data_IF_338922818131
#
_entry.id   IF_338922818131
#
_cell.length_a   1.000
_cell.length_b   1.000
_cell.length_c   1.000
_cell.angle_alpha   90.00
_cell.angle_beta   90.00
_cell.angle_gamma   90.00
#
_symmetry.space_group_name_H-M   'P 1'
#
loop_
_entity.id
_entity.type
_entity.pdbx_description
1 polymer ?
#
# COMPACT_ATOMS: atom_id res chain seq x y z
N UNK A 1 56.10 4.45 -13.00
CA UNK A 1 55.07 4.20 -14.25
C UNK A 1 54.02 3.77 -13.89
N UNK A 2 52.44 4.33 -13.48
CA UNK A 2 51.88 5.10 -14.13
C UNK A 2 51.32 3.64 -15.07
N UNK A 3 49.73 3.50 -15.30
CA UNK A 3 49.00 4.43 -15.35
C UNK A 3 47.66 3.52 -14.82
N UNK A 4 46.67 4.59 -14.18
CA UNK A 4 45.47 4.81 -14.31
C UNK A 4 44.63 4.72 -15.19
N UNK A 5 43.35 3.80 -15.13
CA UNK A 5 42.10 4.38 -15.51
C UNK A 5 41.08 4.26 -14.23
N UNK A 6 40.82 5.00 -13.66
CA UNK A 6 39.48 5.40 -12.84
C UNK A 6 38.52 4.24 -13.62
N UNK A 7 37.37 3.78 -13.22
CA UNK A 7 35.80 2.96 -13.46
C UNK A 7 35.34 3.49 -12.73
N UNK A 8 35.03 5.05 -12.03
CA UNK A 8 33.78 5.06 -11.14
C UNK A 8 32.57 4.69 -11.53
N UNK A 9 31.93 4.11 -11.47
CA UNK A 9 30.47 3.72 -11.29
C UNK A 9 29.20 3.94 -10.01
N UNK A 10 29.34 5.58 -9.77
CA UNK A 10 28.34 5.68 -9.14
C UNK A 10 26.81 5.44 -9.84
N UNK A 11 26.45 4.35 -9.39
CA UNK A 11 24.79 4.68 -10.07
C UNK A 11 23.97 5.22 -8.13
N UNK A 12 23.81 6.21 -8.69
CA UNK A 12 22.55 6.27 -7.70
C UNK A 12 21.03 5.83 -7.84
N UNK A 13 20.79 4.75 -7.08
CA UNK A 13 19.64 3.89 -7.13
C UNK A 13 18.54 4.73 -6.28
N UNK A 14 17.87 5.88 -7.40
CA UNK A 14 16.77 6.27 -6.93
C UNK A 14 15.68 5.43 -6.74
N UNK A 15 14.68 5.71 -5.53
CA UNK A 15 14.26 4.81 -4.67
C UNK A 15 12.86 5.05 -5.92
N UNK A 16 11.84 3.97 -5.84
CA UNK A 16 10.49 4.11 -5.86
C UNK A 16 9.72 3.24 -5.40
N UNK A 17 8.65 3.51 -4.74
CA UNK A 17 7.97 2.14 -4.11
C UNK A 17 7.47 1.93 -5.00
N UNK A 18 6.91 0.53 -5.11
CA UNK A 18 5.59 -0.47 -5.99
C UNK A 18 4.37 -0.57 -4.82
N UNK A 19 3.40 -0.23 -5.37
CA UNK A 19 2.10 -0.34 -4.68
C UNK A 19 1.29 -1.19 -5.60
N UNK A 20 0.62 -2.07 -4.98
CA UNK A 20 -0.58 -2.89 -4.75
C UNK A 20 -1.02 -3.32 -6.29
N UNK A 21 -0.98 -4.44 -6.68
CA UNK A 21 -2.24 -5.23 -6.84
C UNK A 21 -3.70 -5.00 -7.00
N UNK A 22 -4.43 -5.18 -8.36
CA UNK A 22 -5.86 -5.05 -8.17
C UNK A 22 -6.08 -6.12 -8.68
N UNK A 23 -7.42 -7.11 -8.35
CA UNK A 23 -7.82 -8.40 -8.38
C UNK A 23 -8.38 -7.96 -9.57
N UNK A 24 -8.63 -8.93 -10.57
CA UNK A 24 -10.03 -8.77 -11.52
C UNK A 24 -11.40 -9.82 -11.22
N UNK A 25 -12.15 -9.09 -10.76
CA UNK A 25 -13.52 -9.43 -10.90
C UNK A 25 -13.97 -9.31 -12.24
N UNK A 26 -14.61 -10.76 -12.63
CA UNK A 26 -15.31 -10.52 -14.33
C UNK A 26 -16.77 -10.53 -13.63
N UNK A 27 -17.56 -10.01 -14.10
CA UNK A 27 -19.04 -9.81 -14.27
C UNK A 27 -19.48 -9.47 -15.74
N UNK A 28 -19.91 -11.03 -16.26
CA UNK A 28 -20.36 -10.34 -17.26
C UNK A 28 -21.97 -10.37 -17.27
N UNK A 29 -22.26 -8.92 -17.71
CA UNK A 29 -23.49 -8.51 -17.96
C UNK A 29 -24.16 -8.87 -19.48
N UNK A 30 -25.43 -10.06 -19.96
CA UNK A 30 -25.84 -10.15 -21.02
C UNK A 30 -26.88 -9.69 -21.05
N UNK A 31 -27.37 -9.08 -22.23
CA UNK A 31 -28.27 -7.97 -22.42
C UNK A 31 -29.47 -8.28 -23.07
N UNK A 32 -30.54 -8.42 -22.26
CA UNK A 32 -31.35 -9.01 -22.46
C UNK A 32 -32.73 -7.18 -22.39
N UNK A 33 -33.54 -7.35 -23.71
CA UNK A 33 -34.22 -5.85 -23.81
C UNK A 33 -35.38 -6.22 -23.84
N UNK A 34 -36.48 -5.56 -22.94
CA UNK A 34 -38.05 -5.49 -22.79
C UNK A 34 -38.23 -4.04 -22.51
N UNK A 35 -39.36 -3.53 -23.47
CA UNK A 35 -39.57 -2.36 -23.70
C UNK A 35 -40.88 -1.57 -22.20
N UNK A 36 -40.72 -0.62 -22.35
CA UNK A 36 -41.68 0.34 -21.87
C UNK A 36 -42.97 -0.45 -21.79
N UNK A 37 -43.24 0.06 -19.72
CA UNK A 37 -44.55 0.89 -19.86
C UNK A 37 -44.91 1.67 -18.99
N UNK A 38 -45.45 3.15 -19.54
CA UNK A 38 -44.96 4.24 -18.78
C UNK A 38 -46.24 4.31 -17.53
N UNK A 39 -46.04 4.33 -16.21
CA UNK A 39 -46.50 5.74 -15.14
C UNK A 39 -45.39 6.24 -14.59
N UNK A 40 -46.08 7.58 -14.35
CA UNK A 40 -46.13 8.76 -14.20
C UNK A 40 -45.19 8.76 -12.47
N UNK A 41 -44.20 9.66 -12.60
CA UNK A 41 -43.60 10.80 -11.90
C UNK A 41 -42.34 11.07 -11.43
N UNK A 42 -42.09 12.31 -11.75
CA UNK A 42 -40.38 12.45 -11.85
C UNK A 42 -39.38 12.26 -12.80
N UNK A 43 -39.01 12.67 -14.19
CA UNK A 43 -38.31 12.69 -14.51
C UNK A 43 -36.96 13.34 -13.56
N UNK A 44 -36.37 12.88 -12.73
CA UNK A 44 -35.08 12.82 -12.38
C UNK A 44 -33.91 12.25 -13.98
N UNK A 45 -33.68 13.82 -14.60
CA UNK A 45 -33.14 13.61 -15.55
C UNK A 45 -31.33 13.52 -14.98
N UNK A 46 -30.92 11.64 -14.91
CA UNK A 46 -29.53 11.92 -15.08
C UNK A 46 -28.77 12.69 -15.49
N UNK A 47 -28.07 13.62 -14.90
CA UNK A 47 -27.19 14.64 -15.02
C UNK A 47 -26.50 14.31 -15.47
N UNK A 48 -25.91 14.05 -16.99
CA UNK A 48 -25.20 13.76 -17.94
C UNK A 48 -23.66 14.69 -17.95
N UNK A 49 -22.78 14.04 -16.80
CA UNK A 49 -21.48 15.07 -16.81
C UNK A 49 -21.14 15.48 -18.41
N UNK A 50 -21.68 15.91 -19.33
CA UNK A 50 -21.72 16.01 -20.67
C UNK A 50 -21.95 17.64 -20.42
N UNK A 51 -20.90 18.74 -20.81
CA UNK A 51 -21.21 20.17 -20.71
C UNK A 51 -20.77 20.55 -22.23
N UNK A 52 -22.11 20.79 -22.97
CA UNK A 52 -22.12 21.68 -23.84
C UNK A 52 -21.51 22.72 -24.09
N UNK A 53 -19.85 22.94 -24.76
CA UNK A 53 -19.35 23.87 -24.22
C UNK A 53 -19.84 25.21 -25.84
N UNK A 54 -20.57 24.50 -26.83
CA UNK A 54 -21.11 25.90 -27.27
C UNK A 54 -22.00 27.00 -27.42
N UNK A 55 -23.04 26.69 -26.06
CA UNK A 55 -23.91 27.89 -25.24
C UNK A 55 -23.31 28.33 -24.52
N UNK A 56 -21.82 28.28 -24.03
CA UNK A 56 -20.87 28.97 -23.21
C UNK A 56 -19.94 30.65 -24.22
N UNK A 57 -20.62 31.49 -23.36
CA UNK A 57 -20.10 32.65 -23.79
C UNK A 57 -18.15 32.89 -24.23
N UNK A 58 -18.32 33.23 -25.66
CA UNK A 58 -16.50 33.15 -25.38
C UNK A 58 -15.37 33.14 -24.64
N UNK A 59 -15.64 34.22 -23.77
CA UNK A 59 -14.84 34.76 -22.90
C UNK A 59 -14.74 33.32 -21.85
N UNK A 60 -15.29 33.07 -21.33
CA UNK A 60 -15.47 31.78 -20.51
C UNK A 60 -14.97 30.25 -21.12
N UNK A 61 -15.22 29.79 -22.79
CA UNK A 61 -14.94 29.16 -23.55
C UNK A 61 -13.91 28.78 -23.20
N UNK A 62 -12.41 29.64 -23.85
CA UNK A 62 -11.67 29.85 -24.26
C UNK A 62 -10.13 29.35 -23.06
N UNK A 63 -10.34 29.57 -22.10
CA UNK A 63 -9.52 28.89 -20.89
C UNK A 63 -10.22 28.34 -20.28
N UNK A 64 -11.51 27.11 -20.86
CA UNK A 64 -12.15 25.88 -20.21
C UNK A 64 -11.44 25.26 -21.70
N UNK A 65 -11.05 25.43 -22.72
CA UNK A 65 -10.52 24.51 -23.32
C UNK A 65 -9.30 24.77 -23.78
N UNK A 66 -8.55 25.40 -23.13
CA UNK A 66 -7.08 25.75 -22.94
C UNK A 66 -6.69 24.60 -22.31
N UNK A 67 -7.36 24.40 -20.39
CA UNK A 67 -7.09 23.73 -19.20
C UNK A 67 -7.69 22.14 -20.00
N UNK A 68 -8.60 22.20 -20.64
CA UNK A 68 -8.59 20.96 -21.21
C UNK A 68 -8.20 20.09 -22.36
N UNK A 69 -7.37 21.12 -22.93
CA UNK A 69 -6.16 20.61 -23.60
C UNK A 69 -5.14 20.21 -23.16
N UNK A 70 -4.40 20.79 -22.12
CA UNK A 70 -3.38 20.90 -21.15
C UNK A 70 -3.95 19.53 -20.85
N UNK A 71 -5.09 19.22 -20.14
CA UNK A 71 -5.04 18.08 -18.93
C UNK A 71 -5.38 16.98 -20.43
N UNK A 72 -5.62 17.32 -21.09
CA UNK A 72 -6.00 15.95 -22.53
C UNK A 72 -4.29 15.22 -22.63
N UNK A 73 -3.45 16.76 -22.97
CA UNK A 73 -1.95 16.44 -23.11
C UNK A 73 -1.38 15.68 -21.89
N UNK A 74 -1.36 15.63 -20.87
CA UNK A 74 -1.19 15.52 -19.95
C UNK A 74 -1.70 13.84 -19.70
N UNK A 75 -3.25 13.54 -19.32
CA UNK A 75 -3.63 12.32 -19.77
C UNK A 75 -2.57 11.29 -20.83
N UNK A 76 -2.56 12.16 -22.33
CA UNK A 76 -1.67 11.38 -23.85
C UNK A 76 -0.76 11.36 -23.36
N UNK A 77 -0.24 11.82 -22.18
CA UNK A 77 1.57 11.89 -22.02
C UNK A 77 2.04 10.67 -21.06
N UNK A 78 0.60 10.28 -20.28
CA UNK A 78 1.09 9.57 -18.45
C UNK A 78 0.32 8.40 -19.54
N UNK A 79 -0.62 8.08 -20.70
CA UNK A 79 -1.09 6.89 -21.21
C UNK A 79 -0.05 6.52 -22.02
N UNK A 80 0.71 7.28 -22.67
CA UNK A 80 1.72 6.74 -23.72
C UNK A 80 2.80 6.08 -22.61
N UNK A 81 3.59 7.16 -21.61
CA UNK A 81 4.40 6.41 -20.67
C UNK A 81 4.07 4.92 -20.08
N UNK A 82 2.28 4.80 -19.45
CA UNK A 82 2.08 3.60 -19.37
C UNK A 82 2.39 2.52 -20.25
N UNK A 83 1.90 2.39 -21.56
CA UNK A 83 2.50 2.04 -22.69
C UNK A 83 3.78 1.23 -23.03
N UNK A 84 4.26 2.60 -23.13
CA UNK A 84 6.05 2.24 -22.83
C UNK A 84 6.68 0.90 -21.45
N UNK A 85 6.29 1.56 -20.44
CA UNK A 85 6.54 0.51 -19.20
C UNK A 85 5.52 -0.74 -19.72
N UNK A 86 4.17 -1.14 -19.76
CA UNK A 86 3.69 -1.96 -20.53
C UNK A 86 4.32 -2.68 -21.77
N UNK A 87 5.18 -2.22 -22.14
CA UNK A 87 5.59 -3.34 -23.58
C UNK A 87 7.11 -3.20 -22.93
N UNK A 88 7.97 -2.71 -22.12
CA UNK A 88 8.88 -2.85 -21.27
C UNK A 88 8.73 -4.46 -20.41
N UNK A 89 7.34 -3.84 -19.66
CA UNK A 89 7.16 -5.26 -18.66
C UNK A 89 7.48 -6.61 -19.41
N UNK A 90 6.33 -6.34 -20.44
CA UNK A 90 5.89 -7.59 -21.49
C UNK A 90 7.53 -8.42 -22.32
N UNK A 91 8.27 -7.50 -22.66
CA UNK A 91 9.96 -7.56 -23.09
C UNK A 91 10.31 -7.92 -22.02
N UNK A 92 10.35 -7.68 -20.74
CA UNK A 92 11.15 -8.12 -19.47
C UNK A 92 10.84 -9.74 -19.77
N UNK A 93 9.10 -9.84 -19.45
CA UNK A 93 8.04 -11.08 -18.86
C UNK A 93 8.95 -12.30 -20.10
N UNK A 94 8.79 -11.69 -21.79
CA UNK A 94 9.23 -12.64 -22.89
C UNK A 94 10.70 -12.92 -22.80
N UNK A 95 11.23 -12.04 -22.07
CA UNK A 95 13.08 -12.33 -22.05
C UNK A 95 13.52 -13.66 -20.55
N UNK A 96 12.10 -13.60 -19.89
CA UNK A 96 12.38 -14.51 -18.85
C UNK A 96 11.67 -15.61 -18.53
N UNK A 97 10.68 -15.97 -19.42
CA UNK A 97 9.44 -17.43 -19.69
C UNK A 97 10.50 -17.76 -20.81
N UNK A 98 11.75 -16.89 -21.54
CA UNK A 98 12.36 -18.22 -22.24
C UNK A 98 13.45 -19.09 -21.49
N UNK A 99 13.92 -18.36 -20.29
CA UNK A 99 14.87 -19.63 -19.93
C UNK A 99 14.79 -21.20 -19.47
N UNK A 100 14.55 -21.56 -20.54
CA UNK A 100 14.03 -22.98 -20.56
C UNK A 100 15.61 -23.67 -20.00
N UNK A 101 15.33 -24.59 -19.43
CA UNK A 101 16.39 -25.87 -19.02
C UNK A 101 17.17 -26.10 -20.35
N UNK A 102 18.55 -26.12 -20.49
CA UNK A 102 19.37 -26.69 -21.68
C UNK A 102 18.80 -27.91 -22.02
N UNK A 103 18.31 -28.04 -23.08
CA UNK A 103 18.80 -29.34 -23.32
C UNK A 103 19.78 -30.39 -23.55
N UNK A 104 19.51 -31.47 -22.44
CA UNK A 104 20.06 -32.44 -22.35
C UNK A 104 20.41 -33.45 -23.50
N UNK A 105 21.28 -33.87 -23.74
CA UNK A 105 22.34 -34.56 -24.84
C UNK A 105 22.96 -35.43 -24.18
N UNK A 106 22.52 -36.82 -24.72
CA UNK A 106 22.88 -37.99 -24.07
C UNK A 106 24.16 -38.19 -24.67
N UNK A 107 25.05 -39.12 -23.69
CA UNK A 107 26.42 -39.02 -24.03
C UNK A 107 26.46 -40.32 -25.19
N UNK A 108 27.22 -39.94 -26.08
CA UNK A 108 27.43 -41.09 -27.64
C UNK A 108 27.99 -42.83 -26.99
N UNK A 109 27.19 -43.37 -28.01
CA UNK A 109 28.10 -44.79 -27.51
C UNK A 109 29.19 -45.22 -28.25
N UNK A 110 29.86 -46.43 -27.27
CA UNK A 110 30.64 -46.68 -27.78
C UNK A 110 30.87 -47.32 -29.13
N UNK A 111 30.30 -48.24 -29.21
CA UNK A 111 29.66 -48.45 -30.60
C UNK A 111 30.36 -47.71 -31.65
N UNK A 112 29.82 -46.36 -31.54
CA UNK A 112 30.15 -45.04 -32.07
C UNK A 112 31.35 -44.77 -32.88
N UNK A 113 32.06 -45.15 -31.76
CA UNK A 113 33.53 -44.79 -31.50
C UNK A 113 34.35 -45.71 -32.41
N UNK A 114 33.71 -46.82 -32.42
CA UNK A 114 34.64 -48.02 -33.33
C UNK A 114 33.92 -47.57 -34.60
N UNK A 115 32.67 -47.52 -34.70
CA UNK A 115 31.80 -47.47 -36.22
C UNK A 115 32.37 -45.80 -37.25
N UNK A 116 32.34 -44.65 -36.11
CA UNK A 116 32.58 -43.49 -37.14
C UNK A 116 33.64 -42.19 -35.74
N UNK A 117 34.68 -42.68 -35.63
CA UNK A 117 34.97 -41.96 -34.85
C UNK A 117 35.12 -40.21 -35.28
N UNK A 118 34.79 -39.88 -36.17
CA UNK A 118 34.65 -38.12 -36.61
C UNK A 118 33.08 -37.76 -36.24
N UNK A 119 32.12 -39.07 -35.82
CA UNK A 119 30.54 -38.34 -35.38
C UNK A 119 30.73 -38.74 -33.94
N UNK A 120 31.10 -39.90 -33.34
CA UNK A 120 31.72 -39.66 -31.93
C UNK A 120 32.17 -38.57 -31.36
N UNK A 121 33.23 -38.06 -32.01
CA UNK A 121 34.36 -36.37 -31.42
C UNK A 121 33.16 -35.37 -31.44
N UNK A 122 32.35 -35.27 -32.50
CA UNK A 122 31.52 -34.31 -32.67
C UNK A 122 30.41 -34.41 -31.50
N UNK A 123 29.33 -35.33 -31.78
CA UNK A 123 28.80 -35.49 -30.31
C UNK A 123 29.22 -35.70 -28.84
N UNK A 124 30.43 -35.75 -28.77
CA UNK A 124 31.05 -35.89 -27.59
C UNK A 124 31.49 -34.33 -27.19
N UNK A 125 31.58 -33.19 -28.16
CA UNK A 125 31.82 -32.12 -28.14
C UNK A 125 30.14 -31.12 -27.75
N UNK A 126 29.14 -31.86 -28.18
CA UNK A 126 28.07 -31.16 -28.61
C UNK A 126 27.54 -31.74 -26.83
N UNK A 127 27.67 -32.97 -26.41
CA UNK A 127 27.94 -33.83 -24.81
C UNK A 127 28.51 -32.69 -23.90
N UNK A 128 29.48 -32.31 -23.83
CA UNK A 128 30.45 -31.26 -23.12
C UNK A 128 29.50 -29.89 -23.11
N UNK A 129 29.73 -28.97 -24.40
CA UNK A 129 28.98 -28.03 -23.93
C UNK A 129 27.59 -27.74 -23.67
N UNK A 130 26.87 -29.24 -23.68
CA UNK A 130 25.61 -29.18 -22.78
C UNK A 130 26.00 -29.46 -21.40
N UNK A 131 26.58 -29.91 -21.20
CA UNK A 131 27.05 -30.32 -19.70
C UNK A 131 27.94 -28.64 -19.01
N UNK A 132 27.74 -27.95 -19.64
CA UNK A 132 28.69 -26.59 -19.04
C UNK A 132 27.16 -25.45 -19.12
N UNK A 133 26.68 -25.62 -20.11
CA UNK A 133 25.48 -24.95 -20.20
C UNK A 133 24.15 -25.41 -19.31
N UNK A 134 24.41 -26.33 -18.45
CA UNK A 134 23.26 -26.76 -17.46
C UNK A 134 23.96 -26.47 -16.10
N UNK A 135 25.49 -26.67 -16.34
CA UNK A 135 26.01 -25.65 -14.98
C UNK A 135 25.87 -24.22 -14.63
N UNK A 136 26.23 -23.48 -15.93
CA UNK A 136 25.71 -22.18 -16.22
C UNK A 136 24.57 -21.71 -15.66
N UNK A 137 23.38 -22.42 -16.10
CA UNK A 137 21.82 -22.20 -15.93
C UNK A 137 21.81 -22.76 -14.40
N UNK A 138 22.20 -23.99 -14.18
CA UNK A 138 21.89 -23.92 -12.30
C UNK A 138 22.71 -23.16 -11.59
N UNK A 139 23.97 -22.22 -11.79
CA UNK A 139 24.77 -21.17 -11.15
C UNK A 139 23.60 -19.82 -11.20
N UNK A 140 23.56 -19.77 -12.20
CA UNK A 140 22.49 -18.69 -12.76
C UNK A 140 21.20 -18.69 -11.33
N UNK A 141 20.30 -19.56 -11.55
CA UNK A 141 19.24 -20.15 -10.55
C UNK A 141 19.48 -19.59 -9.75
N UNK A 142 20.73 -20.71 -8.31
CA UNK A 142 21.02 -20.12 -7.51
C UNK A 142 21.11 -18.67 -6.77
N UNK A 143 22.47 -17.98 -8.12
CA UNK A 143 22.77 -16.89 -7.78
C UNK A 143 21.40 -15.86 -7.93
N UNK A 144 20.33 -16.50 -8.66
CA UNK A 144 18.97 -15.38 -8.29
C UNK A 144 18.27 -15.76 -6.76
N UNK A 145 18.01 -17.02 -6.46
CA UNK A 145 17.87 -17.18 -5.28
C UNK A 145 18.70 -16.80 -4.26
N UNK A 146 19.49 -16.43 -4.14
CA UNK A 146 20.69 -16.16 -3.10
C UNK A 146 20.19 -14.50 -3.10
N UNK A 147 20.14 -14.07 -4.39
CA UNK A 147 19.97 -12.51 -4.06
C UNK A 147 18.37 -12.12 -3.38
N UNK A 148 17.69 -12.82 -3.85
CA UNK A 148 16.24 -12.61 -3.43
C UNK A 148 16.05 -12.65 -1.84
N UNK A 149 16.80 -14.03 -1.47
CA UNK A 149 17.18 -13.89 0.34
C UNK A 149 17.68 -12.60 1.27
N UNK A 150 18.73 -12.43 -0.07
CA UNK A 150 19.83 -11.52 0.43
C UNK A 150 18.85 -9.64 0.23
N UNK A 151 18.07 -9.78 -0.26
CA UNK A 151 16.91 -8.96 -0.54
C UNK A 151 16.12 -8.74 0.62
N UNK A 152 15.14 -9.67 0.23
CA UNK A 152 14.69 -9.89 1.47
C UNK A 152 15.04 -9.95 3.44
N UNK A 153 16.56 -9.92 3.06
CA UNK A 153 16.89 -10.13 4.66
C UNK A 153 17.29 -8.43 5.07
N UNK A 154 17.63 -8.19 3.87
CA UNK A 154 17.71 -6.25 3.94
C UNK A 154 16.87 -5.93 4.04
N UNK A 155 15.71 -5.96 3.81
CA UNK A 155 14.26 -5.27 3.88
C UNK A 155 13.74 -5.50 5.41
N UNK A 156 13.87 -7.09 6.13
CA UNK A 156 13.91 -7.43 7.20
C UNK A 156 14.53 -6.48 8.56
N UNK A 157 15.85 -6.61 8.33
CA UNK A 157 16.59 -5.51 8.50
C UNK A 157 16.31 -4.43 9.41
N UNK A 158 15.99 -3.31 7.82
CA UNK A 158 15.22 -2.23 8.07
C UNK A 158 14.29 -2.07 8.06
N UNK A 159 13.36 -2.63 8.55
CA UNK A 159 12.29 -3.07 9.32
C UNK A 159 12.42 -2.89 10.40
N UNK A 160 13.18 -4.24 11.04
CA UNK A 160 13.90 -4.10 12.35
C UNK A 160 13.83 -2.66 12.87
N UNK A 161 14.76 -1.95 12.05
CA UNK A 161 15.88 -0.76 12.59
C UNK A 161 14.56 0.37 12.75
N UNK A 162 14.06 0.50 11.98
CA UNK A 162 12.68 1.14 11.83
C UNK A 162 11.68 1.15 13.20
N UNK A 163 10.96 0.16 13.21
CA UNK A 163 10.51 -0.34 14.44
C UNK A 163 11.22 0.16 15.78
N UNK A 164 12.75 -0.45 15.85
CA UNK A 164 13.51 0.44 17.05
C UNK A 164 13.27 1.65 17.05
N UNK A 165 13.72 2.55 16.09
CA UNK A 165 13.21 3.71 16.05
C UNK A 165 11.69 4.40 16.52
N UNK A 166 10.54 3.64 16.25
CA UNK A 166 9.67 4.14 16.28
C UNK A 166 9.41 3.66 17.52
N UNK A 167 9.57 3.00 18.62
CA UNK A 167 9.48 2.08 20.23
C UNK A 167 10.32 3.53 20.63
N UNK A 168 11.25 3.60 20.56
CA UNK A 168 12.09 5.28 21.23
C UNK A 168 11.17 6.53 20.47
N UNK A 169 10.40 6.56 19.66
CA UNK A 169 10.18 7.87 19.50
C UNK A 169 8.54 7.91 20.81
N UNK A 170 8.23 6.42 20.70
CA UNK A 170 6.83 6.53 21.66
C UNK A 170 7.11 6.93 23.43
N UNK A 171 8.26 7.13 23.64
CA UNK A 171 8.67 7.73 25.08
C UNK A 171 8.10 6.33 26.25
N UNK A 172 7.76 5.21 26.11
CA UNK A 172 7.81 4.15 26.72
C UNK A 172 8.35 3.79 27.58
N UNK A 173 8.64 2.77 27.93
CA UNK A 173 9.16 2.46 29.28
C UNK A 173 9.57 0.91 28.80
N UNK A 174 11.17 0.70 28.12
CA UNK A 174 11.37 -0.22 27.44
C UNK A 174 11.22 -1.79 28.51
N UNK A 175 10.54 -1.86 29.54
CA UNK A 175 10.48 -2.95 30.32
C UNK A 175 8.77 -3.21 29.83
N UNK A 176 8.08 -2.18 29.75
CA UNK A 176 6.62 -2.40 29.31
C UNK A 176 6.78 -2.61 27.95
N UNK A 177 7.41 -2.13 26.98
CA UNK A 177 7.51 -2.65 25.81
C UNK A 177 7.67 -4.47 25.67
N UNK A 178 8.78 -4.13 26.28
CA UNK A 178 9.23 -6.18 26.20
C UNK A 178 7.97 -6.75 26.69
N UNK A 179 7.36 -6.46 27.94
CA UNK A 179 6.21 -7.38 28.50
C UNK A 179 5.03 -7.66 27.60
N UNK A 180 4.65 -6.33 26.88
CA UNK A 180 3.60 -6.14 25.59
C UNK A 180 4.24 -7.19 24.82
N UNK A 181 5.39 -7.24 24.19
CA UNK A 181 5.93 -8.23 22.90
C UNK A 181 5.52 -9.71 23.54
N UNK A 182 6.17 -9.83 24.94
CA UNK A 182 5.91 -11.47 25.08
C UNK A 182 4.33 -11.97 25.08
N UNK A 183 3.23 -11.10 25.62
CA UNK A 183 2.26 -11.00 25.85
C UNK A 183 1.64 -11.75 24.28
N UNK A 184 2.10 -10.68 23.24
CA UNK A 184 1.28 -11.13 22.15
C UNK A 184 2.20 -12.13 22.11
N UNK A 185 3.52 -12.65 22.01
CA UNK A 185 3.96 -13.94 21.89
C UNK A 185 3.35 -15.19 22.41
N UNK A 186 3.33 -15.09 23.92
CA UNK A 186 2.04 -16.24 24.41
C UNK A 186 0.99 -16.04 24.02
N UNK A 187 0.41 -15.38 23.44
CA UNK A 187 -0.82 -15.03 23.04
C UNK A 187 -0.83 -15.91 21.39
N UNK A 188 0.13 -16.28 21.17
CA UNK A 188 0.29 -17.10 19.33
C UNK A 188 0.68 -15.95 18.42
N UNK A 189 -0.03 -14.36 18.96
CA UNK A 189 -0.24 -13.16 17.50
C UNK A 189 0.62 -12.96 16.92
N UNK A 190 1.94 -12.51 17.71
CA UNK A 190 3.57 -12.46 17.13
C UNK A 190 3.73 -13.14 15.78
N UNK A 191 3.36 -14.37 15.99
CA UNK A 191 3.71 -15.55 14.74
C UNK A 191 2.55 -14.74 13.48
N UNK A 192 1.53 -14.72 13.63
CA UNK A 192 0.27 -14.87 12.98
C UNK A 192 0.29 -13.35 12.09
N UNK A 193 1.00 -11.93 12.95
CA UNK A 193 1.11 -10.60 12.42
C UNK A 193 2.05 -10.09 12.73
N UNK A 194 3.15 -10.45 13.40
CA UNK A 194 4.62 -9.89 13.22
C UNK A 194 5.49 -9.17 12.31
N UNK A 195 4.83 -9.44 11.23
CA UNK A 195 5.80 -8.79 9.85
C UNK A 195 4.62 -7.69 9.51
N UNK A 196 3.46 -7.63 9.82
CA UNK A 196 2.44 -6.36 9.28
C UNK A 196 2.63 -5.25 10.43
N UNK A 197 3.34 -6.07 11.55
CA UNK A 197 3.28 -4.88 12.82
C UNK A 197 5.42 -4.78 12.84
N UNK A 198 5.93 -5.11 12.29
CA UNK A 198 7.27 -4.59 11.72
C UNK A 198 7.24 -3.59 10.77
N UNK A 199 6.04 -3.69 9.66
CA UNK A 199 5.84 -2.94 8.34
C UNK A 199 5.15 -1.71 8.95
N UNK A 200 4.26 -1.69 9.80
CA UNK A 200 3.16 -0.50 9.88
C UNK A 200 3.67 0.73 10.55
N UNK A 201 3.34 1.56 10.40
CA UNK A 201 3.71 2.46 10.60
C UNK A 201 3.70 3.32 12.46
N UNK A 202 2.33 2.54 12.73
CA UNK A 202 2.28 3.11 13.76
C UNK A 202 2.13 1.46 14.93
N UNK A 203 2.66 0.23 14.26
CA UNK A 203 3.26 -1.17 14.39
C UNK A 203 3.76 -1.14 16.01
N UNK A 204 4.64 -0.24 16.77
CA UNK A 204 5.17 -0.16 18.30
C UNK A 204 4.27 0.15 19.03
N UNK A 205 3.05 1.41 18.40
CA UNK A 205 1.89 1.98 19.34
C UNK A 205 1.12 0.91 19.08
N UNK A 206 0.86 -0.01 18.42
CA UNK A 206 -0.41 -1.01 18.12
C UNK A 206 0.53 -2.38 19.02
N UNK A 207 1.51 -2.57 19.42
CA UNK A 207 1.95 -3.53 19.92
C UNK A 207 1.86 -3.31 21.76
N UNK A 208 2.32 -2.06 22.38
CA UNK A 208 2.09 -1.51 23.41
C UNK A 208 0.29 -1.56 23.44
N UNK A 209 -0.54 -1.46 22.88
CA UNK A 209 -1.90 -1.25 23.21
C UNK A 209 -2.72 -2.74 23.24
N UNK A 210 -2.32 -3.82 22.56
CA UNK A 210 -2.72 -4.70 22.24
C UNK A 210 -1.93 -6.03 23.31
N UNK A 211 -0.37 -5.64 24.04
CA UNK A 211 0.10 -6.11 24.85
C UNK A 211 -0.65 -5.83 26.23
N UNK A 212 -1.13 -4.75 26.72
CA UNK A 212 -1.78 -4.53 27.54
C UNK A 212 -3.14 -4.94 27.85
N UNK A 213 -3.56 -5.57 26.54
CA UNK A 213 -5.30 -5.79 27.07
C UNK A 213 -5.34 -8.03 26.70
N UNK A 214 -5.44 -8.24 27.71
CA UNK A 214 -5.45 -9.86 27.79
C UNK A 214 -6.46 -10.12 27.25
N UNK A 215 -7.93 -9.72 27.13
CA UNK A 215 -9.03 -9.93 26.91
C UNK A 215 -8.81 -9.90 25.40
N UNK A 216 -8.54 -9.26 24.44
CA UNK A 216 -8.78 -8.66 23.59
C UNK A 216 -7.41 -9.34 22.50
N UNK A 217 -6.51 -9.88 23.36
CA UNK A 217 -5.43 -11.06 22.90
C UNK A 217 -6.01 -11.98 22.67
N UNK A 218 -7.22 -12.69 23.65
CA UNK A 218 -7.28 -14.00 23.65
C UNK A 218 -8.42 -14.11 22.82
N UNK A 219 -9.60 -13.14 22.49
CA UNK A 219 -10.10 -13.15 21.18
C UNK A 219 -9.31 -13.30 19.73
N UNK A 220 -8.70 -12.28 19.35
CA UNK A 220 -7.41 -12.27 18.55
C UNK A 220 -6.87 -13.80 18.14
N UNK A 221 -6.34 -14.26 19.16
CA UNK A 221 -5.67 -15.38 19.30
C UNK A 221 -6.24 -16.66 18.35
N UNK A 222 -7.78 -16.39 18.37
CA UNK A 222 -8.71 -17.43 18.02
C UNK A 222 -9.06 -16.91 16.70
N UNK A 223 -8.78 -15.83 15.93
CA UNK A 223 -8.70 -15.30 14.35
C UNK A 223 -7.43 -15.52 13.79
N UNK A 224 -7.99 -15.50 12.31
CA UNK A 224 -7.42 -16.29 11.19
C UNK A 224 -6.38 -14.98 10.86
N UNK A 225 -5.24 -14.24 11.05
CA UNK A 225 -4.32 -13.57 10.55
C UNK A 225 -5.04 -11.92 9.47
N UNK A 226 -5.68 -12.49 8.55
CA UNK A 226 -6.21 -11.47 7.93
C UNK A 226 -7.46 -10.49 8.83
N UNK A 227 -8.45 -11.49 9.58
CA UNK A 227 -9.54 -11.13 10.25
C UNK A 227 -8.46 -10.38 11.60
N UNK A 228 -7.40 -10.25 12.00
CA UNK A 228 -6.86 -9.85 13.20
C UNK A 228 -6.36 -8.64 12.49
N UNK A 229 -5.47 -8.29 11.70
CA UNK A 229 -5.51 -6.99 11.01
C UNK A 229 -6.63 -6.30 10.24
N UNK A 230 -7.98 -6.50 10.04
CA UNK A 230 -9.10 -6.07 9.88
C UNK A 230 -9.80 -5.56 11.54
N UNK A 231 -9.46 -6.73 12.16
CA UNK A 231 -10.28 -6.08 13.61
C UNK A 231 -9.07 -4.75 14.16
N UNK A 232 -7.76 -4.76 14.11
CA UNK A 232 -6.67 -4.09 14.16
C UNK A 232 -7.38 -2.60 13.29
N UNK A 233 -7.41 -2.64 12.18
CA UNK A 233 -7.40 -1.65 12.04
C UNK A 233 -9.01 -0.73 11.99
N UNK A 234 -10.07 -1.68 12.18
CA UNK A 234 -11.09 -0.85 12.88
C UNK A 234 -11.43 -0.61 14.22
N UNK A 235 -10.42 -1.37 14.90
CA UNK A 235 -10.96 -1.39 16.49
C UNK A 235 -9.93 -0.98 17.07
N UNK A 236 -8.73 -0.97 17.31
CA UNK A 236 -7.29 -0.79 17.79
C UNK A 236 -6.98 0.68 17.32
N UNK A 237 -6.42 0.79 15.90
CA UNK A 237 -5.40 2.13 15.39
C UNK A 237 -6.73 3.14 15.49
N UNK A 238 -7.95 3.27 15.58
CA UNK A 238 -9.06 4.62 16.03
C UNK A 238 -8.33 4.82 17.61
N UNK A 239 -8.32 4.35 18.21
CA UNK A 239 -7.80 4.04 19.54
C UNK A 239 -6.19 5.16 19.89
N UNK A 240 -5.63 4.30 18.51
CA UNK A 240 -4.12 4.81 18.98
C UNK A 240 -4.27 6.58 18.26
N UNK A 241 -4.79 7.22 17.45
CA UNK A 241 -5.32 8.11 17.19
C UNK A 241 -5.95 9.22 17.89
N UNK A 242 -4.52 9.88 18.68
CA UNK A 242 -5.33 11.13 19.67
C UNK A 242 -6.16 12.11 19.14
N UNK A 243 -7.67 11.98 19.31
CA UNK A 243 -8.74 12.62 18.98
C UNK A 243 -8.09 13.97 19.64
N UNK A 244 -8.26 15.15 18.86
CA UNK A 244 -8.09 16.31 18.60
C UNK A 244 -9.46 16.82 19.70
N UNK A 245 -9.05 16.91 20.82
CA UNK A 245 -10.35 17.50 21.94
C UNK A 245 -10.04 19.10 21.15
N UNK A 246 -11.52 19.13 20.09
CA UNK A 246 -11.98 20.29 19.80
C UNK A 246 -12.20 21.31 20.85
N UNK A 247 -11.04 22.35 21.15
CA UNK A 247 -11.80 23.25 21.64
C UNK A 247 -12.30 24.04 21.21
N UNK A 248 -13.67 23.37 21.25
CA UNK A 248 -15.06 24.37 21.03
C UNK A 248 -15.32 25.67 22.47
N UNK A 249 -15.18 26.67 21.82
CA UNK A 249 -15.51 27.75 22.74
C UNK A 249 -16.69 27.43 23.74
N UNK A 250 -16.80 28.06 24.96
CA UNK A 250 -17.34 27.07 25.74
C UNK A 250 -19.19 28.08 25.20
N UNK A 251 -20.04 27.38 25.20
CA UNK A 251 -21.76 27.64 24.75
C UNK A 251 -21.87 29.45 25.43
N UNK A 252 -22.10 30.17 24.62
CA UNK A 252 -22.14 31.61 25.27
C UNK A 252 -23.47 31.36 26.54
N UNK A 253 -22.94 32.14 27.65
CA UNK A 253 -23.59 31.97 28.50
C UNK A 253 -25.17 32.91 28.00
N UNK A 254 -26.07 32.54 28.38
CA UNK A 254 -27.08 33.17 28.19
C UNK A 254 -27.14 34.91 28.81
N UNK A 255 -27.31 35.38 27.64
CA UNK A 255 -27.37 37.22 27.95
C UNK A 255 -28.32 36.81 28.97
N UNK A 256 -28.35 37.29 30.73
CA UNK A 256 -29.56 37.37 31.12
C UNK A 256 -29.57 39.06 31.42
N UNK A 257 -30.64 39.45 30.94
CA UNK A 257 -31.06 40.61 30.28
C UNK A 257 -31.81 41.20 31.78
N UNK A 258 -30.55 41.47 32.27
CA UNK A 258 -31.25 42.82 33.50
C UNK A 258 -31.99 43.72 32.42
N UNK A 259 -33.26 44.19 32.39
CA UNK A 259 -33.35 45.14 32.02
C UNK A 259 -34.25 45.73 33.63
N UNK A 260 -33.34 46.81 33.71
CA UNK A 260 -32.80 48.01 34.97
C UNK A 260 -34.51 48.28 35.19
N UNK A 261 -34.54 48.43 36.84
CA UNK A 261 -35.16 49.80 37.50
C UNK A 261 -37.07 49.34 37.20
N UNK A 262 -37.50 49.27 38.09
CA UNK A 262 -38.74 49.68 37.81
C UNK A 262 -39.66 49.07 38.96
N UNK A 263 -39.74 48.29 40.08
CA UNK A 263 -40.40 47.90 41.54
C UNK A 263 -39.73 48.56 42.76
N UNK A 264 -40.43 49.74 42.92
CA UNK A 264 -40.87 50.26 44.12
C UNK A 264 -40.46 49.72 45.87
N UNK A 265 -39.26 50.41 46.11
CA UNK A 265 -39.14 50.16 47.35
C UNK A 265 -40.52 50.42 48.16
N UNK A 266 -40.89 49.47 48.95
CA UNK A 266 -41.78 49.71 50.42
C UNK A 266 -40.90 49.51 51.38
N UNK A 267 -40.26 50.48 52.29
CA UNK A 267 -40.93 50.61 53.04
C UNK A 267 -39.19 51.47 53.70
N UNK A 268 -39.65 53.08 53.92
CA UNK A 268 -39.51 54.09 55.15
C UNK A 268 -40.45 54.65 55.26
N UNK A 269 -41.24 54.76 56.33
CA UNK A 269 -41.45 56.09 57.42
C UNK A 269 -41.84 57.07 57.16
N UNK A 270 -42.94 57.70 56.64
CA UNK A 270 -43.50 58.76 57.00
C UNK A 270 -44.67 58.67 57.88
N UNK A 271 -45.26 59.42 59.03
CA UNK A 271 -46.12 59.45 59.88
C UNK A 271 -47.03 60.31 58.89
N UNK A 272 -48.42 60.06 59.43
CA UNK A 272 -49.59 61.06 59.00
C UNK A 272 -50.99 60.31 59.52
N UNK A 273 -51.44 60.94 61.10
CA UNK A 273 -53.37 60.36 60.50
C UNK A 273 -53.78 61.39 60.09
N UNK A 274 -55.38 60.27 59.61
CA UNK A 274 -56.61 61.24 59.42
C UNK A 274 -57.43 60.46 59.89
N UNK A 275 -58.72 61.07 60.29
CA UNK A 275 -59.62 60.97 61.18
C UNK A 275 -61.01 60.08 60.82
#
# INVERSE_FOLDING_TARGET
MQDESDFDLDVDVGQQPIEDEVQDEQEESEVEESQTEATSEGVERKKSGWVDLSAIPEDVRKPIEGRLGELTREKAKEAFKARQLEAELNQLKAKFEKVEPPKEIQMPSYELAIENPEEFNRQNRAYNDSLIAKRQYDDAIKAQEERSVALQQQQTQRQLETYAQKVKALDVDPALMLEAERNLADAGIAQKIGGFLLADEDGAALVKELGGNFEELYQLSQMSPERIVSYIERNVRPRLSKVKKHSAPPPPTRVSGSRGTGTKSVNDKFGFTIE
#
